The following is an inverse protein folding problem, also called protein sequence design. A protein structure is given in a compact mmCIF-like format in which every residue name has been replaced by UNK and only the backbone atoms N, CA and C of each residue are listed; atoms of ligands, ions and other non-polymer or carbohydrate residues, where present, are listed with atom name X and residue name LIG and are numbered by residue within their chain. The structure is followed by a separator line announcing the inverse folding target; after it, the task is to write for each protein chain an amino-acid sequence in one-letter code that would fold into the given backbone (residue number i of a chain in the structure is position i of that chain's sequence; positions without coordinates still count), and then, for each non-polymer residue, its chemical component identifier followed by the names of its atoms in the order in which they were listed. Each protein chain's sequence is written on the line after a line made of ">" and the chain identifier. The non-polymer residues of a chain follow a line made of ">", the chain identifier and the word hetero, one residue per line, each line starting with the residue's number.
data_IF_926323357657
#
_entry.id   IF_926323357657
#
_cell.length_a   1.000
_cell.length_b   1.000
_cell.length_c   1.000
_cell.angle_alpha   90.00
_cell.angle_beta   90.00
_cell.angle_gamma   90.00
#
_symmetry.space_group_name_H-M   'P 1'
#
loop_
_entity.id
_entity.type
_entity.pdbx_description
1 polymer ?
#
# COMPACT_ATOMS: atom_id res chain seq x y z
N UNK A 1 9.34 4.33 59.59
CA UNK A 1 8.38 4.13 58.54
C UNK A 1 8.65 5.71 57.57
N UNK A 2 9.50 5.56 56.99
CA UNK A 2 9.92 5.27 55.50
C UNK A 2 8.76 6.17 54.97
N UNK A 3 8.60 7.10 53.93
CA UNK A 3 8.10 7.56 52.95
C UNK A 3 8.75 8.82 52.30
N UNK A 4 10.16 9.16 52.46
CA UNK A 4 11.64 9.89 51.42
C UNK A 4 10.76 9.96 50.20
N UNK A 5 9.83 10.87 49.81
CA UNK A 5 9.32 10.77 48.54
C UNK A 5 10.54 11.76 47.68
N UNK A 6 11.32 11.04 46.92
CA UNK A 6 12.86 11.42 46.22
C UNK A 6 12.12 12.26 45.47
N UNK A 7 12.55 13.18 45.03
CA UNK A 7 12.86 14.37 44.38
C UNK A 7 13.69 13.27 42.95
N UNK A 8 13.14 12.86 41.44
CA UNK A 8 13.71 12.73 40.88
C UNK A 8 13.13 12.86 39.66
N UNK A 9 13.41 14.28 39.40
CA UNK A 9 13.86 15.71 38.07
C UNK A 9 14.98 14.01 37.41
N UNK A 10 14.78 14.42 36.40
CA UNK A 10 15.69 13.95 35.23
C UNK A 10 14.97 12.69 33.64
N UNK A 11 14.80 13.24 32.86
CA UNK A 11 14.71 13.16 31.56
C UNK A 11 13.90 12.18 31.36
N UNK A 12 12.76 12.81 30.54
CA UNK A 12 12.38 11.90 29.28
C UNK A 12 11.78 13.32 28.27
N UNK A 13 12.88 13.75 27.28
CA UNK A 13 12.32 14.30 26.45
C UNK A 13 12.09 12.96 25.41
N UNK A 14 11.02 13.33 24.19
CA UNK A 14 11.11 12.78 23.24
C UNK A 14 10.16 11.55 22.92
N UNK A 15 9.32 12.12 21.84
CA UNK A 15 8.54 10.65 21.06
C UNK A 15 7.16 10.05 21.51
N UNK A 16 6.35 10.82 20.27
CA UNK A 16 5.23 10.30 20.39
C UNK A 16 3.88 11.01 19.44
N UNK A 17 3.95 12.07 18.31
CA UNK A 17 3.15 12.02 17.80
C UNK A 17 2.26 10.73 17.36
N UNK A 18 1.61 10.29 17.91
CA UNK A 18 0.21 9.35 17.56
C UNK A 18 -0.64 10.42 17.07
N UNK A 19 -0.96 10.72 15.83
CA UNK A 19 -1.62 10.88 14.81
C UNK A 19 -2.20 9.86 14.49
N UNK A 20 -3.60 8.90 15.20
CA UNK A 20 -4.14 7.92 14.33
C UNK A 20 -4.82 8.83 13.20
N UNK A 21 -3.66 9.07 11.87
CA UNK A 21 -4.18 9.05 10.75
C UNK A 21 -5.20 7.60 10.48
N UNK A 22 -6.55 7.79 10.54
CA UNK A 22 -7.36 6.83 9.80
C UNK A 22 -7.28 7.79 8.43
N UNK A 23 -5.99 7.10 7.19
CA UNK A 23 -6.11 7.33 6.37
C UNK A 23 -7.45 6.89 5.64
N UNK A 24 -8.26 7.73 5.29
CA UNK A 24 -9.76 7.49 4.27
C UNK A 24 -8.53 7.46 3.51
N UNK A 25 -8.18 6.57 2.49
CA UNK A 25 -8.06 6.65 1.39
C UNK A 25 -8.60 7.12 -0.09
N UNK A 26 -9.41 7.90 0.58
CA UNK A 26 -9.83 8.94 -0.62
C UNK A 26 -8.31 9.26 -1.93
N UNK A 27 -9.28 8.53 -3.11
CA UNK A 27 -8.76 7.93 -4.40
C UNK A 27 -8.41 9.54 -4.86
N UNK A 28 -7.80 10.51 -4.83
CA UNK A 28 -7.82 11.71 -4.74
C UNK A 28 -7.93 12.29 -6.11
N UNK A 29 -9.10 13.11 -5.98
CA UNK A 29 -9.58 13.60 -7.33
C UNK A 29 -8.69 14.95 -8.11
N UNK A 30 -7.46 14.50 -8.74
CA UNK A 30 -6.27 15.53 -8.66
C UNK A 30 -6.25 15.36 -10.69
N UNK A 31 -7.44 14.88 -10.91
CA UNK A 31 -7.40 14.85 -12.82
C UNK A 31 -7.45 16.34 -13.47
N UNK A 32 -6.70 17.05 -12.83
CA UNK A 32 -6.51 18.38 -13.81
C UNK A 32 -5.66 17.89 -15.22
N UNK A 33 -6.54 17.42 -16.25
CA UNK A 33 -5.48 17.19 -17.43
C UNK A 33 -5.07 18.46 -17.99
N UNK A 34 -3.61 18.51 -18.38
CA UNK A 34 -3.26 19.33 -18.98
C UNK A 34 -2.48 19.02 -20.10
N UNK A 35 -3.23 19.15 -21.44
CA UNK A 35 -3.33 18.59 -22.26
C UNK A 35 -2.03 18.92 -23.57
N UNK A 36 -0.86 19.03 -22.90
CA UNK A 36 0.37 19.60 -23.50
C UNK A 36 1.54 18.95 -22.93
N UNK A 37 1.72 17.57 -22.70
CA UNK A 37 2.91 16.97 -22.89
C UNK A 37 3.01 15.52 -23.72
N UNK A 38 3.80 15.86 -24.43
CA UNK A 38 4.51 14.96 -26.10
C UNK A 38 5.58 14.77 -25.07
N UNK A 39 5.74 13.66 -24.37
CA UNK A 39 6.50 12.77 -23.45
C UNK A 39 6.81 12.15 -22.55
N UNK A 40 7.02 10.39 -22.68
CA UNK A 40 7.30 9.38 -22.45
C UNK A 40 6.64 8.80 -21.12
N UNK A 41 4.99 9.62 -20.54
CA UNK A 41 4.97 9.13 -19.02
C UNK A 41 4.52 7.84 -18.77
N UNK A 42 5.41 6.87 -19.71
CA UNK A 42 4.84 5.31 -19.52
C UNK A 42 5.52 4.55 -18.39
N UNK A 43 5.98 5.21 -17.46
CA UNK A 43 6.77 4.41 -16.37
C UNK A 43 6.37 4.31 -14.63
N UNK A 44 5.65 5.27 -14.13
CA UNK A 44 5.40 5.77 -12.74
C UNK A 44 4.09 6.05 -12.72
N UNK A 45 3.21 5.41 -13.30
CA UNK A 45 1.65 4.92 -13.18
C UNK A 45 1.51 3.59 -13.61
N UNK A 46 1.71 2.78 -12.96
CA UNK A 46 0.92 1.18 -13.02
C UNK A 46 0.19 1.35 -14.46
N UNK A 47 0.15 0.15 -15.31
CA UNK A 47 -0.69 0.30 -16.07
C UNK A 47 -2.31 -0.09 -15.42
N UNK A 48 -2.90 0.82 -16.28
CA UNK A 48 -4.37 0.91 -15.50
C UNK A 48 -5.02 -1.03 -15.25
N UNK A 49 -4.31 -1.67 -15.95
CA UNK A 49 -4.99 -2.90 -15.69
C UNK A 49 -4.48 -3.79 -14.07
N UNK A 50 -3.15 -3.59 -13.68
CA UNK A 50 -2.72 -3.86 -12.67
C UNK A 50 -3.38 -2.99 -11.75
N UNK A 51 -3.46 -1.97 -11.22
CA UNK A 51 -4.34 -1.14 -10.45
C UNK A 51 -5.80 -1.76 -10.51
N UNK A 52 -6.37 -1.65 -11.59
CA UNK A 52 -7.71 -2.11 -11.53
C UNK A 52 -8.19 -3.59 -11.05
N UNK A 53 -7.14 -4.72 -11.52
CA UNK A 53 -7.03 -6.16 -11.46
C UNK A 53 -6.46 -5.87 -9.44
N UNK A 54 -5.63 -5.18 -9.20
CA UNK A 54 -5.60 -4.84 -7.43
C UNK A 54 -6.88 -4.85 -6.55
N UNK A 55 -7.59 -3.95 -7.37
CA UNK A 55 -8.60 -3.18 -6.71
C UNK A 55 -9.84 -4.03 -6.24
N UNK A 56 -9.99 -5.12 -7.53
CA UNK A 56 -11.16 -6.20 -7.54
C UNK A 56 -10.30 -7.71 -6.66
N UNK A 57 -8.89 -7.55 -6.16
CA UNK A 57 -8.58 -8.50 -5.72
C UNK A 57 -8.72 -7.75 -4.27
N UNK A 58 -8.32 -7.02 -3.87
CA UNK A 58 -8.52 -6.18 -2.68
C UNK A 58 -9.52 -6.03 -1.70
N UNK A 59 -10.60 -5.76 -2.51
CA UNK A 59 -11.87 -5.99 -1.90
C UNK A 59 -12.67 -7.11 -1.85
N UNK A 60 -11.79 -8.19 -2.55
CA UNK A 60 -12.03 -9.90 -1.99
C UNK A 60 -11.30 -10.22 -1.06
N UNK A 61 -10.26 -9.74 -0.41
CA UNK A 61 -9.41 -10.55 0.20
C UNK A 61 -8.83 -9.63 2.04
N UNK A 62 -8.94 -8.36 1.08
CA UNK A 62 -8.75 -7.67 2.03
C UNK A 62 -7.52 -7.71 3.13
N UNK A 63 -6.23 -8.56 2.78
CA UNK A 63 -4.90 -8.28 3.09
C UNK A 63 -5.03 -7.47 3.89
N UNK A 64 -4.11 -6.97 4.99
CA UNK A 64 -3.05 -6.51 5.29
C UNK A 64 -1.85 -5.76 4.47
N UNK A 65 -1.47 -4.29 4.87
CA UNK A 65 -0.12 -3.95 3.77
C UNK A 65 -0.35 -4.81 2.33
N UNK A 66 -1.41 -4.16 2.05
CA UNK A 66 -1.94 -5.14 0.34
C UNK A 66 -0.71 -4.04 -0.60
N UNK A 67 -0.49 -4.78 -1.70
CA UNK A 67 0.32 -4.17 -2.60
C UNK A 67 0.72 -4.83 -3.81
N UNK A 68 0.93 -4.19 -5.04
CA UNK A 68 1.28 -4.91 -6.21
C UNK A 68 2.87 -5.22 -6.38
N UNK A 69 3.19 -6.53 -6.30
CA UNK A 69 4.48 -6.77 -6.81
C UNK A 69 4.76 -7.47 -7.84
N UNK A 70 6.02 -8.32 -8.44
CA UNK A 70 6.22 -8.49 -9.66
C UNK A 70 6.80 -9.92 -9.42
N UNK A 71 6.21 -10.78 -9.49
CA UNK A 71 7.08 -12.22 -9.50
C UNK A 71 8.30 -12.44 -10.77
N UNK A 72 8.96 -13.33 -10.39
CA UNK A 72 10.20 -14.11 -10.98
C UNK A 72 10.18 -14.25 -12.49
N UNK A 73 8.78 -13.58 -13.22
CA UNK A 73 8.67 -13.86 -14.39
C UNK A 73 7.88 -12.23 -14.82
N UNK A 74 8.58 -11.50 -14.02
CA UNK A 74 7.88 -9.89 -14.16
C UNK A 74 6.21 -9.82 -14.23
N UNK A 75 5.38 -11.14 -13.53
CA UNK A 75 4.11 -10.95 -13.51
C UNK A 75 3.17 -9.79 -12.15
N UNK A 76 2.63 -9.24 -12.07
CA UNK A 76 2.41 -8.75 -11.74
C UNK A 76 1.44 -10.29 -10.96
N UNK A 77 1.38 -9.07 -9.20
CA UNK A 77 0.91 -10.28 -8.38
C UNK A 77 0.96 -9.41 -6.67
N UNK A 78 -0.85 -9.56 -6.18
CA UNK A 78 -0.83 -9.18 -5.46
C UNK A 78 -0.35 -10.07 -3.86
N UNK A 79 0.52 -9.35 -3.40
CA UNK A 79 0.88 -9.14 -1.84
C UNK A 79 0.49 -8.60 -0.59
N UNK A 80 -0.02 -9.71 -0.04
CA UNK A 80 -0.37 -8.58 1.00
C UNK A 80 0.02 -9.97 2.89
N UNK A 81 -0.59 -9.61 3.84
CA UNK A 81 -0.64 -10.37 5.04
C UNK A 81 -1.83 -10.68 5.20
N UNK A 82 -1.92 -11.66 4.93
CA UNK A 82 -3.56 -12.63 5.45
C UNK A 82 -3.76 -12.81 6.82
N UNK A 83 -5.21 -12.82 7.04
CA UNK A 83 -5.57 -12.87 8.70
C UNK A 83 -5.05 -14.02 9.45
N UNK A 84 -4.70 -14.93 8.69
CA UNK A 84 -3.47 -15.75 9.56
C UNK A 84 -2.08 -15.70 10.06
N UNK A 85 -1.90 -13.98 9.68
CA UNK A 85 -0.48 -13.29 9.60
C UNK A 85 0.77 -13.73 8.47
N UNK A 86 0.25 -14.75 8.07
CA UNK A 86 0.69 -15.01 7.04
C UNK A 86 1.10 -14.17 5.73
N UNK A 87 2.24 -13.61 5.00
CA UNK A 87 2.50 -13.05 3.73
C UNK A 87 1.76 -14.09 2.62
N UNK A 88 0.81 -13.96 1.60
CA UNK A 88 0.42 -14.30 0.24
C UNK A 88 0.75 -13.46 -0.80
N UNK A 89 1.07 -14.49 -1.61
CA UNK A 89 0.33 -13.87 -2.92
C UNK A 89 -0.41 -14.64 -4.00
N UNK A 90 -1.36 -13.83 -4.92
CA UNK A 90 -2.13 -14.20 -5.44
C UNK A 90 -1.74 -12.85 -7.17
N UNK A 91 -1.66 -14.18 -8.10
CA UNK A 91 -1.27 -13.31 -9.55
C UNK A 91 -2.55 -12.70 -9.48
N UNK A 92 -2.50 -11.23 -10.34
CA UNK A 92 -2.77 -9.97 -10.84
C UNK A 92 -3.75 -10.47 -12.20
N UNK A 93 -5.08 -10.58 -12.49
CA UNK A 93 -5.09 -11.17 -13.41
C UNK A 93 -6.05 -10.00 -14.52
N UNK A 94 -5.97 -9.84 -16.00
CA UNK A 94 -6.76 -9.01 -16.81
C UNK A 94 -8.15 -9.70 -16.97
N UNK A 95 -8.78 -8.37 -17.60
CA UNK A 95 -10.46 -8.81 -18.18
C UNK A 95 -10.80 -10.12 -18.73
N UNK A 96 -9.18 -10.77 -19.58
CA UNK A 96 -9.25 -12.11 -20.37
C UNK A 96 -9.11 -13.07 -19.23
N UNK A 97 -8.53 -12.86 -17.62
CA UNK A 97 -8.42 -14.22 -16.93
C UNK A 97 -6.68 -14.27 -17.41
N UNK A 98 -6.04 -13.33 -17.54
CA UNK A 98 -4.85 -13.91 -18.14
C UNK A 98 -3.82 -13.40 -17.30
N UNK A 99 -2.79 -13.60 -16.66
CA UNK A 99 -2.00 -13.10 -15.51
C UNK A 99 -1.33 -11.67 -16.35
N UNK A 100 -1.30 -10.95 -15.55
CA UNK A 100 -0.40 -9.10 -16.06
C UNK A 100 0.69 -9.15 -15.80
N UNK A 101 1.15 -9.25 -16.82
CA UNK A 101 3.38 -8.84 -17.68
C UNK A 101 3.81 -8.14 -17.47
N UNK A 102 4.44 -7.86 -17.03
CA UNK A 102 5.28 -6.42 -17.44
C UNK A 102 6.64 -7.16 -18.64
N UNK A 103 5.90 -6.74 -19.83
CA UNK A 103 7.18 -7.27 -21.25
C UNK A 103 8.55 -6.63 -21.15
#
# INVERSE_FOLDING_TARGET
>A
MKLFLFIFVVLFALGGCVQTQSGSQSYGNDMLVNPQSSGNLSNDMLPSAEVTAFQQIDRRLGYSNARIEYDSNNCAVYQGMAPNGRIARVPLKDRSNQQICSR
#
